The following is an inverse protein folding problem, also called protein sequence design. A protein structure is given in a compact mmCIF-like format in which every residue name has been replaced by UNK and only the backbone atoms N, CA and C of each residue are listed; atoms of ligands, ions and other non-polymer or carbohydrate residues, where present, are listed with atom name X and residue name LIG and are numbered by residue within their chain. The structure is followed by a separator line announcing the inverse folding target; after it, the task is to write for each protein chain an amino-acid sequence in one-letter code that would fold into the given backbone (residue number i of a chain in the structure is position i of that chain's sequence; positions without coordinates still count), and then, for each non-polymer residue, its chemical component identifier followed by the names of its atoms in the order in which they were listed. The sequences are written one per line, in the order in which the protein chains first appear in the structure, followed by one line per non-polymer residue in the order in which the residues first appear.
data_IF_429608480940
#
_entry.id   IF_429608480940
#
_cell.length_a   1.000
_cell.length_b   1.000
_cell.length_c   1.000
_cell.angle_alpha   90.00
_cell.angle_beta   90.00
_cell.angle_gamma   90.00
#
_symmetry.space_group_name_H-M   'P 1'
#
loop_
_entity.id
_entity.type
_entity.pdbx_description
1 polymer ?
#
# COMPACT_ATOMS: atom_id res chain seq x y z
N UNK A 1 -3.57 -6.01 8.88
CA UNK A 1 -4.72 -5.22 7.55
C UNK A 1 -5.64 -4.72 8.01
N UNK A 2 -6.93 -4.93 9.07
CA UNK A 2 -7.84 -4.04 9.83
C UNK A 2 -7.55 -2.43 9.52
N UNK A 3 -6.21 -2.54 10.27
CA UNK A 3 -5.65 -0.86 10.40
C UNK A 3 -5.62 -0.40 8.86
N UNK A 4 -5.24 -0.88 8.00
CA UNK A 4 -5.27 -0.23 6.45
C UNK A 4 -6.51 0.46 6.09
N UNK A 5 -7.55 -0.84 6.05
CA UNK A 5 -8.95 -0.09 5.52
C UNK A 5 -9.69 0.43 6.25
N UNK A 6 -9.59 0.39 7.53
CA UNK A 6 -10.08 1.81 9.04
C UNK A 6 -9.16 2.91 9.04
N UNK A 7 -8.18 2.87 8.52
CA UNK A 7 -7.50 4.16 7.98
C UNK A 7 -8.13 4.84 6.75
N UNK A 8 -7.83 3.98 5.75
CA UNK A 8 -9.21 4.64 4.45
C UNK A 8 -10.47 5.42 4.88
N UNK A 9 -10.92 4.36 5.79
CA UNK A 9 -12.79 5.02 5.73
C UNK A 9 -12.50 6.19 6.36
N UNK A 10 -11.61 6.08 8.05
CA UNK A 10 -11.67 7.23 8.86
C UNK A 10 -10.92 8.23 7.82
N UNK A 11 -9.64 8.45 7.19
CA UNK A 11 -9.43 9.43 6.00
C UNK A 11 -10.00 10.15 5.10
N UNK A 12 -10.78 8.98 4.35
CA UNK A 12 -11.55 9.36 3.28
C UNK A 12 -12.26 10.56 3.50
N UNK A 13 -12.96 11.46 3.92
CA UNK A 13 -13.59 12.82 4.31
C UNK A 13 -12.59 13.70 4.24
N UNK A 14 -11.17 13.45 4.54
CA UNK A 14 -10.20 14.55 4.83
C UNK A 14 -9.10 14.34 3.50
N UNK A 15 -9.05 13.47 2.31
CA UNK A 15 -7.72 13.18 1.56
C UNK A 15 -7.62 14.53 0.65
N UNK A 16 -8.91 14.85 0.27
CA UNK A 16 -8.90 16.34 -0.60
C UNK A 16 -8.70 17.42 0.17
N UNK A 17 -9.32 17.51 1.56
CA UNK A 17 -9.20 18.71 2.13
C UNK A 17 -7.80 19.63 2.15
N UNK A 18 -7.94 20.63 1.94
CA UNK A 18 -6.87 21.60 2.14
C UNK A 18 -6.76 22.40 3.46
N UNK A 19 -7.84 22.15 3.91
CA UNK A 19 -7.69 23.24 5.43
C UNK A 19 -6.79 22.62 6.81
N UNK A 20 -7.17 23.30 7.74
CA UNK A 20 -6.25 22.74 8.53
C UNK A 20 -6.14 21.11 9.20
N UNK A 21 -5.25 20.45 8.83
CA UNK A 21 -5.32 19.00 9.96
C UNK A 21 -5.47 19.21 11.56
N UNK A 22 -6.11 18.80 12.34
CA UNK A 22 -6.23 18.78 13.32
C UNK A 22 -6.40 17.41 13.58
N UNK A 23 -5.87 17.15 14.65
CA UNK A 23 -5.53 15.59 14.95
C UNK A 23 -6.96 15.09 16.20
N UNK A 24 -7.84 16.42 16.48
CA UNK A 24 -9.48 16.47 17.27
C UNK A 24 -10.17 16.25 16.12
N UNK A 25 -10.69 15.18 15.55
CA UNK A 25 -11.75 14.98 14.58
C UNK A 25 -12.48 13.41 15.36
N UNK A 26 -13.97 13.47 14.53
CA UNK A 26 -14.97 12.11 14.69
C UNK A 26 -14.19 11.39 14.01
N UNK A 27 -13.85 10.06 14.52
CA UNK A 27 -12.97 8.93 13.60
C UNK A 27 -14.12 8.44 12.30
N UNK A 28 -15.32 8.61 12.91
CA UNK A 28 -16.64 8.39 11.35
C UNK A 28 -17.79 9.33 11.47
N UNK A 29 -17.69 9.57 10.06
CA UNK A 29 -19.12 10.64 9.38
C UNK A 29 -19.79 9.93 8.67
N UNK A 30 -20.54 10.85 8.18
CA UNK A 30 -21.42 10.11 7.26
C UNK A 30 -20.85 10.11 5.74
N UNK A 31 -19.76 10.82 5.61
CA UNK A 31 -19.01 11.29 4.33
C UNK A 31 -17.73 10.09 4.42
N UNK A 32 -17.37 9.67 5.38
CA UNK A 32 -16.89 8.10 5.64
C UNK A 32 -16.76 6.91 4.50
N UNK A 33 -15.87 6.52 3.65
CA UNK A 33 -16.22 5.44 3.15
C UNK A 33 -14.98 4.20 2.59
N UNK A 34 -15.01 3.83 2.16
CA UNK A 34 -13.72 3.14 1.59
C UNK A 34 -13.50 3.88 0.20
N UNK A 35 -12.06 3.83 -0.27
CA UNK A 35 -11.69 4.13 -1.34
C UNK A 35 -10.67 3.04 -2.04
N UNK A 36 -10.52 3.45 -3.09
CA UNK A 36 -9.08 2.59 -3.73
C UNK A 36 -8.00 2.48 -3.01
N UNK A 37 -7.98 2.79 -1.85
CA UNK A 37 -6.52 2.12 -0.67
C UNK A 37 -7.39 1.01 -0.23
N UNK A 38 -8.76 1.30 0.10
CA UNK A 38 -9.35 -0.25 0.46
C UNK A 38 -9.47 -1.27 -0.50
N UNK A 39 -9.64 -0.96 -1.69
CA UNK A 39 -9.91 -2.18 -3.25
C UNK A 39 -9.25 -2.97 -2.80
N UNK A 40 -7.40 -1.83 -3.29
CA UNK A 40 -6.54 -2.55 -3.93
C UNK A 40 -5.48 -3.26 -2.81
N UNK A 41 -5.68 -2.45 -1.69
CA UNK A 41 -5.12 -3.18 -0.60
C UNK A 41 -5.64 -4.82 -0.45
N UNK A 42 -7.21 -4.76 -0.69
CA UNK A 42 -7.68 -6.23 -0.50
C UNK A 42 -7.77 -7.42 -2.08
N UNK A 43 -7.15 -6.52 -3.08
CA UNK A 43 -7.47 -6.99 -4.33
C UNK A 43 -5.45 -7.74 -4.24
N UNK A 44 -4.56 -6.59 -3.56
CA UNK A 44 -3.36 -7.04 -3.35
C UNK A 44 -3.35 -8.98 -2.29
N UNK A 45 -3.97 -8.26 -1.01
CA UNK A 45 -4.02 -9.42 0.15
C UNK A 45 -4.91 -10.50 -1.02
N UNK A 46 -5.68 -11.00 -1.70
CA UNK A 46 -6.67 -12.17 -2.54
C UNK A 46 -5.12 -12.78 -3.25
N UNK A 47 -5.10 -11.72 -3.93
CA UNK A 47 -3.38 -12.31 -4.85
C UNK A 47 -2.35 -12.77 -3.79
N UNK A 48 -2.03 -12.62 -2.65
CA UNK A 48 -1.08 -13.39 -2.28
C UNK A 48 -1.31 -14.28 -1.32
N UNK A 49 -2.36 -14.43 -1.01
CA UNK A 49 -3.16 -15.95 -0.34
C UNK A 49 -3.49 -16.64 -1.18
N UNK A 50 -3.62 -16.04 -2.52
CA UNK A 50 -3.92 -17.30 -3.99
C UNK A 50 -2.77 -17.77 -4.44
N UNK A 51 -1.72 -17.30 -4.33
CA UNK A 51 -0.40 -17.88 -4.39
C UNK A 51 0.53 -18.54 -3.73
N UNK A 52 0.17 -18.17 -2.11
CA UNK A 52 0.65 -18.96 -1.09
C UNK A 52 2.43 -18.25 -1.27
N UNK A 53 2.64 -18.71 -0.10
CA UNK A 53 4.22 -18.65 0.58
C UNK A 53 5.47 -18.84 -0.59
N UNK A 54 5.23 -20.03 -1.21
CA UNK A 54 6.55 -20.46 -2.04
C UNK A 54 6.48 -20.22 -3.57
N UNK A 55 5.49 -19.09 -3.67
CA UNK A 55 5.01 -18.40 -5.06
C UNK A 55 6.75 -17.66 -5.69
N UNK A 56 6.76 -18.09 -6.80
CA UNK A 56 7.80 -17.16 -7.80
C UNK A 56 7.55 -15.65 -7.52
N UNK A 57 8.30 -14.84 -7.95
CA UNK A 57 7.94 -13.40 -8.23
C UNK A 57 7.21 -13.31 -9.61
N UNK A 58 7.24 -14.02 -10.18
CA UNK A 58 6.71 -14.39 -11.54
C UNK A 58 5.14 -14.12 -11.51
N UNK A 59 5.01 -15.41 -10.73
CA UNK A 59 3.47 -15.55 -10.05
C UNK A 59 2.98 -14.51 -9.17
N UNK A 60 3.42 -14.25 -8.63
CA UNK A 60 2.93 -12.59 -7.87
C UNK A 60 2.79 -11.96 -8.63
N UNK A 61 3.68 -11.49 -9.70
CA UNK A 61 2.88 -10.32 -10.58
C UNK A 61 1.84 -10.63 -11.30
N UNK A 62 1.87 -11.83 -12.08
CA UNK A 62 0.83 -12.12 -12.79
C UNK A 62 -0.42 -12.32 -11.97
N UNK A 63 -0.53 -12.59 -10.59
CA UNK A 63 -1.85 -12.91 -9.67
C UNK A 63 -2.17 -11.45 -9.44
N UNK A 64 -1.37 -10.69 -8.85
CA UNK A 64 -1.60 -9.19 -8.67
C UNK A 64 -2.39 -8.26 -9.72
N UNK A 65 -2.12 -8.45 -10.86
CA UNK A 65 -2.67 -8.25 -12.26
C UNK A 65 -4.05 -8.49 -11.76
N UNK A 66 -3.94 -9.75 -12.02
CA UNK A 66 -5.43 -10.16 -12.33
C UNK A 66 -6.39 -9.73 -11.03
N UNK A 67 -5.77 -9.90 -10.12
CA UNK A 67 -6.49 -9.65 -8.63
C UNK A 67 -7.07 -8.38 -8.88
N UNK A 68 -5.95 -7.01 -8.94
CA UNK A 68 -6.57 -5.77 -9.16
C UNK A 68 -7.38 -5.41 -10.17
N UNK A 69 -7.33 -6.07 -11.64
CA UNK A 69 -7.72 -5.50 -12.55
C UNK A 69 -9.59 -6.03 -12.26
N UNK A 70 -9.95 -7.23 -11.37
CA UNK A 70 -10.86 -7.96 -11.43
C UNK A 70 -11.77 -7.18 -10.11
N UNK A 71 -10.77 -6.63 -8.80
CA UNK A 71 -11.33 -6.00 -7.90
C UNK A 71 -11.45 -4.87 -8.93
N UNK A 72 -10.71 -3.77 -9.27
CA UNK A 72 -11.09 -2.73 -9.96
C UNK A 72 -12.40 -2.61 -11.38
N UNK A 73 -12.34 -3.85 -12.03
CA UNK A 73 -13.92 -3.66 -12.62
C UNK A 73 -14.91 -3.94 -11.22
N UNK A 74 -14.73 -4.29 -10.75
CA UNK A 74 -15.85 -4.68 -9.56
C UNK A 74 -16.56 -3.75 -8.57
N UNK A 75 -15.31 -2.67 -8.71
CA UNK A 75 -15.77 -0.66 -7.71
C UNK A 75 -14.94 -0.13 -8.71
N UNK A 76 -15.33 0.54 -9.64
CA UNK A 76 -14.70 1.49 -10.73
C UNK A 76 -14.78 2.69 -10.43
N UNK A 77 -15.24 2.88 -9.45
CA UNK A 77 -15.58 4.37 -9.14
C UNK A 77 -14.50 5.12 -7.83
N UNK A 78 -14.02 4.01 -7.36
CA UNK A 78 -13.35 3.88 -6.04
C UNK A 78 -12.23 5.08 -6.06
N UNK A 79 -12.27 5.93 -6.77
CA UNK A 79 -11.15 7.24 -6.84
C UNK A 79 -9.42 6.99 -7.47
N UNK A 80 -9.72 6.20 -8.08
CA UNK A 80 -8.47 5.76 -8.94
C UNK A 80 -7.55 7.01 -9.94
N UNK A 81 -6.70 7.17 -9.42
CA UNK A 81 -5.97 7.85 -10.99
C UNK A 81 -5.71 7.32 -12.06
N UNK A 82 -5.54 8.70 -12.61
CA UNK A 82 -5.86 8.35 -14.47
C UNK A 82 -5.22 7.34 -15.34
N UNK A 83 -3.67 7.22 -14.95
CA UNK A 83 -3.04 6.04 -15.48
C UNK A 83 -3.60 4.90 -14.92
N UNK A 84 -3.71 4.80 -13.61
CA UNK A 84 -3.96 3.76 -13.10
C UNK A 84 -5.67 2.64 -13.37
N UNK A 85 -5.89 4.17 -13.96
CA UNK A 85 -7.90 3.62 -14.21
C UNK A 85 -7.53 2.60 -15.50
N UNK A 86 -6.49 3.67 -16.53
CA UNK A 86 -6.47 2.74 -17.82
C UNK A 86 -5.48 1.31 -17.76
N UNK A 87 -4.96 1.63 -16.63
CA UNK A 87 -4.28 0.08 -16.52
C UNK A 87 -5.16 -0.97 -16.55
N UNK A 88 -5.72 -0.94 -15.50
CA UNK A 88 -7.06 -1.51 -15.07
C UNK A 88 -8.26 -1.96 -16.01
N UNK A 89 -8.19 -1.55 -17.11
CA UNK A 89 -8.69 -1.83 -18.39
C UNK A 89 -8.23 -2.34 -19.64
N UNK A 90 -6.77 -2.28 -19.07
CA UNK A 90 -6.11 -2.85 -20.89
C UNK A 90 -5.66 -4.39 -20.40
N UNK A 91 -6.08 -4.72 -22.20
CA UNK A 91 -5.63 -6.28 -22.08
C UNK A 91 -4.16 -6.68 -21.71
N UNK A 92 -2.97 -5.82 -22.31
CA UNK A 92 -1.79 -6.15 -22.04
C UNK A 92 -1.63 -4.93 -21.07
N UNK A 93 -1.44 -5.10 -19.50
CA UNK A 93 -1.62 -4.14 -18.65
C UNK A 93 0.42 -4.17 -18.32
N UNK A 94 1.04 -3.11 -18.74
CA UNK A 94 2.44 -2.68 -18.71
C UNK A 94 2.63 -1.66 -17.26
N UNK A 95 3.44 -1.45 -16.55
CA UNK A 95 3.78 -0.67 -15.48
C UNK A 95 4.57 0.51 -16.57
N UNK A 96 3.91 1.36 -15.37
CA UNK A 96 4.16 2.61 -16.04
C UNK A 96 4.59 3.66 -15.16
N UNK A 97 5.82 3.25 -14.75
CA UNK A 97 7.02 3.94 -14.15
C UNK A 97 6.36 5.00 -12.80
N UNK A 98 5.00 4.61 -12.09
CA UNK A 98 4.72 5.90 -11.23
C UNK A 98 5.74 5.70 -9.65
N UNK A 99 5.69 6.64 -9.51
CA UNK A 99 6.25 7.25 -7.92
C UNK A 99 5.37 7.79 -7.18
N UNK A 100 4.16 7.59 -7.53
CA UNK A 100 2.98 7.26 -6.34
C UNK A 100 3.41 7.26 -5.58
N UNK A 101 2.15 6.75 -4.35
CA UNK A 101 1.85 5.66 -2.75
C UNK A 101 1.24 4.94 -3.39
N UNK A 102 0.61 4.62 -4.86
CA UNK A 102 -0.28 3.32 -4.94
C UNK A 102 0.18 2.35 -5.06
N UNK A 103 1.51 2.04 -4.74
CA UNK A 103 2.30 0.74 -4.42
C UNK A 103 2.20 0.51 -2.98
N UNK A 104 2.43 1.39 -1.96
CA UNK A 104 2.76 1.68 -0.60
C UNK A 104 1.24 1.50 0.21
N UNK A 105 0.27 2.17 -0.02
CA UNK A 105 -1.14 1.89 0.45
C UNK A 105 -1.88 0.79 0.32
N UNK A 106 -1.21 -0.30 -0.92
CA UNK A 106 -2.04 -1.72 -1.13
C UNK A 106 -1.30 -2.75 -0.56
N UNK A 107 0.18 -2.67 0.08
CA UNK A 107 0.90 -3.36 0.16
C UNK A 107 1.03 -4.33 1.39
N UNK A 108 -0.30 -3.64 2.74
CA UNK A 108 0.11 -3.97 3.84
C UNK A 108 0.55 -5.49 3.70
N UNK A 109 -0.72 -6.33 3.53
CA UNK A 109 -0.84 -7.84 2.77
C UNK A 109 1.04 -8.79 3.16
N UNK A 110 1.67 -8.37 2.06
CA UNK A 110 3.34 -8.82 2.19
C UNK A 110 3.72 -8.12 3.87
N UNK A 111 3.36 -7.43 4.56
CA UNK A 111 4.14 -7.24 5.98
C UNK A 111 3.13 -8.38 6.94
N UNK A 112 2.26 -9.07 6.81
CA UNK A 112 1.24 -9.63 7.41
C UNK A 112 1.74 -11.44 6.86
N UNK A 113 1.66 -12.05 5.45
CA UNK A 113 1.60 -13.44 5.08
C UNK A 113 3.32 -13.95 5.41
N UNK A 114 4.86 -13.20 5.51
CA UNK A 114 5.71 -13.74 5.28
C UNK A 114 6.15 -13.37 6.77
N UNK A 115 7.36 -14.70 6.85
CA UNK A 115 8.32 -15.08 7.96
C UNK A 115 9.69 -14.17 8.61
N UNK A 116 9.84 -13.69 7.56
CA UNK A 116 11.00 -12.96 7.00
C UNK A 116 10.84 -11.69 6.05
N UNK A 117 11.82 -10.64 6.97
CA UNK A 117 11.72 -9.33 6.44
C UNK A 117 12.39 -9.59 4.95
N UNK A 118 13.18 -10.44 4.50
CA UNK A 118 13.78 -10.56 3.27
C UNK A 118 12.46 -10.60 2.01
N UNK A 119 11.75 -11.84 2.68
CA UNK A 119 11.05 -12.25 1.70
C UNK A 119 9.61 -11.14 1.40
N UNK A 120 9.61 -10.89 2.65
CA UNK A 120 8.41 -9.51 2.76
C UNK A 120 8.87 -8.55 1.82
N UNK A 121 10.26 -7.74 1.81
CA UNK A 121 10.63 -6.89 0.98
C UNK A 121 10.62 -7.33 -0.61
N UNK A 122 11.00 -8.49 -1.00
CA UNK A 122 10.83 -9.22 -2.26
C UNK A 122 9.20 -9.29 -2.92
N UNK A 123 8.57 -9.57 -2.13
CA UNK A 123 7.11 -9.87 -2.22
C UNK A 123 6.20 -8.33 -2.28
N UNK A 124 6.56 -7.49 -1.62
CA UNK A 124 6.26 -5.89 -2.24
C UNK A 124 6.94 -5.51 -3.06
N UNK A 125 7.95 -5.66 -3.37
CA UNK A 125 8.53 -5.17 -4.31
C UNK A 125 7.85 -5.81 -5.39
N UNK A 126 7.47 -7.26 -5.78
CA UNK A 126 6.82 -7.98 -7.28
C UNK A 126 5.32 -6.95 -6.92
N UNK A 127 4.47 -6.86 -5.85
CA UNK A 127 3.23 -6.08 -6.23
C UNK A 127 3.36 -4.54 -6.35
N UNK A 128 4.88 -4.04 -6.39
CA UNK A 128 4.93 -2.96 -6.71
C UNK A 128 5.47 -2.45 -8.75
N UNK A 129 6.07 -3.54 -8.62
CA UNK A 129 6.79 -3.61 -9.81
C UNK A 129 5.48 -3.65 -11.01
N UNK A 130 3.98 -4.02 -10.74
CA UNK A 130 2.82 -4.64 -11.79
C UNK A 130 2.44 -3.17 -12.43
N UNK A 131 2.61 -1.98 -12.04
CA UNK A 131 2.32 -0.55 -12.32
C UNK A 131 3.27 0.65 -11.84
N UNK A 132 4.14 0.64 -10.41
CA UNK A 132 4.98 1.61 -9.70
C UNK A 132 6.19 0.69 -9.62
N UNK A 133 7.13 0.29 -11.15
CA UNK A 133 8.25 0.10 -11.44
C UNK A 133 9.36 1.24 -11.02
N UNK A 134 9.25 2.52 -10.64
CA UNK A 134 10.20 3.69 -10.57
C UNK A 134 10.36 2.97 -8.90
N UNK A 135 12.16 3.19 -9.13
CA UNK A 135 12.97 2.92 -7.74
C UNK A 135 11.91 3.22 -6.47
N UNK A 136 12.01 5.05 -6.55
CA UNK A 136 11.14 5.47 -5.35
C UNK A 136 9.14 4.45 -5.16
N UNK A 137 8.86 4.13 -5.92
CA UNK A 137 7.64 3.65 -5.31
C UNK A 137 8.21 2.38 -5.57
N UNK A 138 8.81 1.68 -6.04
CA UNK A 138 9.53 0.14 -4.99
C UNK A 138 9.54 0.48 -3.90
N UNK A 139 10.51 1.29 -3.50
CA UNK A 139 10.83 1.73 -1.98
C UNK A 139 9.75 2.01 -1.28
N UNK A 140 8.95 2.67 -1.48
CA UNK A 140 7.57 2.68 -0.58
C UNK A 140 7.11 1.87 -0.26
N UNK A 141 6.81 1.21 -1.58
CA UNK A 141 6.27 -0.14 -0.76
C UNK A 141 7.01 -1.36 0.37
N UNK A 142 8.00 -1.49 -0.25
CA UNK A 142 9.36 -2.23 0.59
C UNK A 142 9.22 -1.49 2.49
N UNK A 143 9.51 -0.38 2.17
CA UNK A 143 9.49 0.12 3.46
C UNK A 143 7.96 0.18 4.37
N UNK A 144 7.01 0.43 3.75
CA UNK A 144 5.68 -0.11 4.39
C UNK A 144 5.25 -1.18 4.57
N UNK A 145 5.75 -2.21 4.03
CA UNK A 145 5.84 -3.72 4.00
C UNK A 145 6.76 -4.00 5.24
N UNK A 146 8.04 -3.67 5.33
CA UNK A 146 8.99 -4.03 6.36
C UNK A 146 8.54 -3.29 7.59
N UNK A 147 7.62 -2.16 7.70
CA UNK A 147 7.11 -1.35 8.66
C UNK A 147 6.72 -2.07 9.45
N UNK A 148 5.36 -2.93 8.83
CA UNK A 148 4.20 -3.71 9.79
C UNK A 148 5.08 -4.54 9.70
N UNK A 149 5.89 -5.33 9.31
CA UNK A 149 6.28 -6.95 9.67
C UNK A 149 7.16 -6.42 11.07
N UNK A 150 8.23 -5.56 10.82
CA UNK A 150 8.51 -5.21 12.03
C UNK A 150 7.76 -4.87 13.04
N UNK A 151 6.50 -4.07 13.31
CA UNK A 151 5.36 -3.73 14.21
C UNK A 151 5.35 -5.09 14.76
N UNK A 152 4.43 -6.45 13.71
CA UNK A 152 4.10 -7.49 13.93
C UNK A 152 5.26 -8.11 15.18
N UNK A 153 5.83 -8.32 14.48
CA UNK A 153 7.22 -9.04 15.56
C UNK A 153 8.04 -8.08 16.72
N UNK A 154 7.36 -7.12 16.75
CA UNK A 154 7.06 -6.79 18.24
C UNK A 154 8.45 -5.39 18.45
N UNK A 155 9.38 -5.19 17.07
CA UNK A 155 9.83 -3.67 17.09
C UNK A 155 9.41 -2.80 17.43
N UNK A 156 9.96 -1.73 18.50
CA UNK A 156 9.34 -0.35 18.68
C UNK A 156 9.36 0.57 17.81
N UNK A 157 9.00 2.00 17.68
CA UNK A 157 8.61 3.20 16.78
C UNK A 157 9.79 3.18 16.45
N UNK A 158 10.96 3.57 17.37
CA UNK A 158 12.55 3.95 17.09
C UNK A 158 13.03 3.21 16.68
N UNK A 159 13.12 1.79 16.50
CA UNK A 159 13.38 0.79 15.58
C UNK A 159 13.36 1.05 14.01
N UNK A 160 11.78 1.00 14.26
CA UNK A 160 11.05 1.20 12.44
C UNK A 160 11.53 2.16 12.47
N UNK A 161 11.36 3.26 12.78
CA UNK A 161 11.72 4.57 12.07
C UNK A 161 13.25 4.49 12.01
N UNK A 162 14.29 4.15 12.97
CA UNK A 162 15.88 4.14 12.80
C UNK A 162 15.39 3.62 11.01
N UNK A 163 15.17 1.96 11.14
CA UNK A 163 15.56 0.97 10.13
C UNK A 163 14.77 1.64 8.71
N UNK A 164 13.82 2.34 8.41
CA UNK A 164 12.95 2.78 6.82
C UNK A 164 14.44 4.30 6.42
N UNK A 165 14.83 5.36 8.07
CA UNK A 165 15.40 6.23 7.91
C UNK A 165 17.23 5.47 7.20
N UNK A 166 17.27 4.55 7.37
CA UNK A 166 18.53 3.80 6.85
C UNK A 166 18.44 3.12 5.85
N UNK A 167 17.76 3.19 5.53
CA UNK A 167 16.88 1.84 4.51
C UNK A 167 16.53 2.58 3.31
N UNK A 168 16.13 4.08 3.76
CA UNK A 168 15.57 4.97 2.86
C UNK A 168 16.32 6.07 2.78
N UNK A 169 17.45 6.20 2.76
CA UNK A 169 18.47 7.48 2.68
C UNK A 169 17.85 8.63 1.53
N UNK A 170 17.23 8.36 0.89
CA UNK A 170 16.64 9.24 -0.20
C UNK A 170 15.45 9.63 -0.06
N UNK A 171 14.82 9.73 0.96
CA UNK A 171 13.28 10.03 1.20
C UNK A 171 13.41 11.33 1.64
N UNK A 172 13.99 12.31 0.87
CA UNK A 172 13.89 13.81 0.63
C UNK A 172 12.91 14.50 0.54
N UNK A 173 11.64 13.45 -0.36
CA UNK A 173 10.54 14.04 -0.80
C UNK A 173 9.79 13.32 -0.41
N UNK A 174 9.50 12.30 0.31
CA UNK A 174 8.40 11.38 0.64
C UNK A 174 8.31 12.15 2.55
N UNK A 175 8.08 13.47 2.78
CA UNK A 175 7.90 13.55 4.14
C UNK A 175 6.53 12.55 4.09
N UNK A 176 6.32 11.61 4.41
CA UNK A 176 4.98 11.05 5.27
C UNK A 176 4.62 12.14 6.14
N UNK A 177 4.00 12.67 5.71
CA UNK A 177 3.26 14.09 7.43
C UNK A 177 3.48 13.15 8.05
N UNK A 178 3.53 13.54 9.23
CA UNK A 178 4.05 13.14 10.86
C UNK A 178 2.72 12.52 11.11
N UNK A 179 1.68 12.62 10.32
CA UNK A 179 0.36 12.31 10.48
C UNK A 179 -0.15 10.37 10.32
N UNK A 180 1.02 10.17 9.33
CA UNK A 180 0.88 8.32 8.78
C UNK A 180 1.36 7.58 10.44
N UNK A 181 2.48 7.79 10.80
CA UNK A 181 2.95 7.13 12.10
C UNK A 181 2.06 7.41 13.71
N UNK A 182 1.13 8.33 13.03
CA UNK A 182 -0.02 9.04 15.00
C UNK A 182 -0.93 7.83 14.74
N UNK A 183 -0.75 6.56 14.88
CA UNK A 183 -1.51 5.77 15.42
C UNK A 183 -0.55 4.95 16.94
N UNK A 184 -1.31 6.09 17.83
CA UNK A 184 -0.78 5.81 19.26
C UNK A 184 -1.77 4.47 19.37
N UNK A 185 -1.19 3.23 19.64
CA UNK A 185 -1.55 1.82 19.79
C UNK A 185 -1.67 2.16 21.50
#
# INVERSE_FOLDING_TARGET
MYGAILGDIIGSPFEFDRGDKTKDFKLFSRRSHFTDDSVMTLAVCEALLKVGQDATVKEIEDTVISSMQSWGRRYPHEGYGGYFRRWLTARHPEPYNSFGNGSAMRVSAAGWLYDSLEKTRVVAKATANVTHNHPEGIKGAEATASAIFMARNGSSKEEIKKYIENESVSYTHLTLPDDLIGVDL
#
